data_IF_945148182807
#
_entry.id   IF_945148182807
#
_cell.length_a   1.000
_cell.length_b   1.000
_cell.length_c   1.000
_cell.angle_alpha   90.00
_cell.angle_beta   90.00
_cell.angle_gamma   90.00
#
_symmetry.space_group_name_H-M   'P 1'
#
loop_
_entity.id
_entity.type
_entity.pdbx_description
1 polymer ?
#
# COMPACT_ATOMS: atom_id res chain seq x y z
N UNK A 1 1.78 12.97 -22.52
CA UNK A 1 0.77 12.73 -23.02
C UNK A 1 -0.74 13.31 -22.26
N UNK A 2 -1.34 14.50 -22.43
CA UNK A 2 -2.63 15.35 -22.18
C UNK A 2 -3.40 13.87 -22.70
N UNK A 3 -4.39 13.83 -21.47
CA UNK A 3 -5.86 13.41 -21.74
C UNK A 3 -6.89 14.52 -21.70
N UNK A 4 -7.18 14.21 -22.46
CA UNK A 4 -8.84 15.07 -23.01
C UNK A 4 -9.22 15.32 -21.53
N UNK A 5 -9.87 14.01 -21.25
CA UNK A 5 -10.33 13.94 -19.64
C UNK A 5 -9.77 13.48 -19.03
N UNK A 6 -9.59 13.80 -17.71
CA UNK A 6 -8.62 13.17 -16.58
C UNK A 6 -9.41 11.84 -16.10
N UNK A 7 -8.71 10.89 -15.50
CA UNK A 7 -9.54 10.09 -15.01
C UNK A 7 -10.54 11.04 -13.41
N UNK A 8 -11.65 10.09 -13.70
CA UNK A 8 -12.87 10.93 -12.67
C UNK A 8 -13.70 10.13 -11.73
N UNK A 9 -12.91 10.10 -10.29
CA UNK A 9 -13.61 9.67 -9.37
C UNK A 9 -14.93 10.14 -9.06
N UNK A 10 -15.81 9.48 -8.46
CA UNK A 10 -16.63 9.69 -7.60
C UNK A 10 -17.21 8.87 -6.71
N UNK A 11 -18.35 9.17 -5.61
CA UNK A 11 -18.45 8.51 -4.74
C UNK A 11 -19.64 7.49 -5.02
N UNK A 12 -19.04 6.28 -4.73
CA UNK A 12 -19.72 5.22 -5.19
C UNK A 12 -21.33 4.75 -4.87
N UNK A 13 -22.32 4.66 -5.33
CA UNK A 13 -23.69 4.87 -5.06
C UNK A 13 -23.67 3.23 -4.37
N UNK A 14 -23.07 2.16 -4.21
CA UNK A 14 -23.35 0.93 -3.24
C UNK A 14 -21.73 0.50 -3.58
N UNK A 15 -21.72 -0.64 -2.59
CA UNK A 15 -20.22 -1.13 -2.47
C UNK A 15 -20.47 -2.61 -2.94
N UNK A 16 -21.52 -3.11 -4.09
CA UNK A 16 -21.73 -4.27 -4.33
C UNK A 16 -21.43 -4.38 -6.15
N UNK A 17 -21.84 -2.76 -6.51
CA UNK A 17 -21.82 -2.75 -8.00
C UNK A 17 -20.62 -1.66 -8.61
N UNK A 18 -20.71 -0.44 -7.61
CA UNK A 18 -20.25 0.83 -8.16
C UNK A 18 -18.96 1.20 -7.30
N UNK A 19 -18.63 0.06 -6.46
CA UNK A 19 -17.55 0.51 -5.37
C UNK A 19 -16.55 -0.01 -6.59
N UNK A 20 -15.53 0.90 -7.08
CA UNK A 20 -14.18 0.11 -8.09
C UNK A 20 -13.17 -0.20 -6.82
N UNK A 21 -13.32 0.38 -5.37
CA UNK A 21 -12.44 -0.17 -4.70
C UNK A 21 -12.28 -1.62 -4.33
N UNK A 22 -13.70 -2.09 -3.98
CA UNK A 22 -14.46 -3.25 -3.64
C UNK A 22 -14.26 -4.12 -5.01
N UNK A 23 -15.07 -3.94 -6.01
CA UNK A 23 -14.31 -4.72 -7.33
C UNK A 23 -12.78 -4.94 -7.68
N UNK A 24 -12.02 -4.09 -7.53
CA UNK A 24 -10.76 -4.44 -8.05
C UNK A 24 -10.02 -5.62 -6.82
N UNK A 25 -9.84 -6.87 -7.23
CA UNK A 25 -8.91 -7.21 -6.69
C UNK A 25 -7.97 -7.29 -6.84
N UNK A 26 -6.85 -6.82 -5.37
CA UNK A 26 -5.65 -7.17 -5.84
C UNK A 26 -5.17 -8.21 -5.12
N UNK A 27 -5.85 -9.15 -4.62
CA UNK A 27 -4.87 -10.35 -3.70
C UNK A 27 -4.15 -11.29 -4.31
N UNK A 28 -3.08 -12.08 -3.56
CA UNK A 28 -1.76 -12.12 -4.72
C UNK A 28 -0.98 -11.78 -5.99
N UNK A 29 -1.41 -10.41 -5.83
CA UNK A 29 -0.78 -9.47 -6.53
C UNK A 29 0.82 -9.46 -6.14
N UNK A 30 1.75 -9.21 -6.59
CA UNK A 30 2.94 -8.79 -6.42
C UNK A 30 3.75 -7.96 -7.32
N UNK A 31 5.07 -7.23 -7.42
CA UNK A 31 5.73 -6.68 -8.01
C UNK A 31 5.93 -7.52 -9.46
N UNK A 32 6.15 -8.40 -10.02
CA UNK A 32 6.11 -9.26 -10.65
C UNK A 32 5.24 -9.83 -11.50
N UNK A 33 3.93 -9.45 -10.80
CA UNK A 33 2.36 -9.72 -11.95
C UNK A 33 1.46 -8.82 -12.09
N UNK A 34 1.50 -7.60 -11.30
CA UNK A 34 1.00 -6.71 -11.03
C UNK A 34 0.40 -6.09 -12.46
N UNK A 35 1.52 -6.43 -13.54
CA UNK A 35 0.73 -6.29 -14.96
C UNK A 35 -0.67 -7.46 -15.20
N UNK A 36 -0.98 -7.74 -14.45
CA UNK A 36 -2.38 -9.07 -14.73
C UNK A 36 -3.59 -8.20 -13.54
N UNK A 37 -3.07 -7.57 -13.17
CA UNK A 37 -4.35 -7.02 -12.21
C UNK A 37 -5.64 -6.21 -13.29
N UNK A 38 -6.40 -6.79 -13.46
CA UNK A 38 -7.55 -6.42 -13.90
C UNK A 38 -8.53 -5.44 -13.56
N UNK A 39 -8.44 -3.90 -13.43
CA UNK A 39 -9.29 -2.85 -13.00
C UNK A 39 -10.62 -2.45 -13.88
N UNK A 40 -11.85 -2.94 -13.12
CA UNK A 40 -12.72 -2.73 -13.75
C UNK A 40 -13.32 -1.05 -14.04
N UNK A 41 -14.31 -1.19 -15.12
CA UNK A 41 -14.84 0.16 -15.41
C UNK A 41 -16.32 0.31 -14.76
N UNK A 42 -16.26 1.17 -14.03
CA UNK A 42 -17.56 1.71 -12.96
C UNK A 42 -17.79 2.91 -12.73
N UNK A 43 -19.10 2.84 -12.37
CA UNK A 43 -19.50 4.71 -12.55
C UNK A 43 -18.87 5.63 -11.83
N UNK A 44 -18.06 5.06 -10.52
CA UNK A 44 -16.83 5.43 -9.50
C UNK A 44 -16.22 5.53 -9.68
N UNK A 45 -15.58 5.86 -11.21
CA UNK A 45 -13.49 5.75 -11.60
C UNK A 45 -13.85 5.75 -13.01
N UNK A 46 -14.49 6.74 -13.73
CA UNK A 46 -14.09 6.27 -15.17
C UNK A 46 -13.01 7.15 -15.34
N UNK A 47 -12.20 5.95 -16.62
CA UNK A 47 -11.09 6.02 -17.50
C UNK A 47 -10.85 7.14 -18.12
N UNK A 48 -9.53 7.41 -18.41
CA UNK A 48 -9.26 9.10 -18.95
C UNK A 48 -9.61 8.31 -20.70
N UNK A 49 -10.11 9.40 -21.50
CA UNK A 49 -10.64 9.09 -22.65
C UNK A 49 -10.25 10.14 -23.84
N UNK A 50 -9.02 9.01 -24.19
CA UNK A 50 -8.03 10.03 -25.53
C UNK A 50 -9.13 10.61 -26.38
N UNK A 51 -8.74 11.79 -27.12
CA UNK A 51 -9.18 12.14 -28.16
C UNK A 51 -9.15 11.53 -29.59
N UNK A 52 -9.87 11.17 -30.53
CA UNK A 52 -9.97 10.46 -31.75
C UNK A 52 -8.74 11.00 -32.70
N UNK A 53 -8.02 12.50 -32.82
CA UNK A 53 -7.37 12.82 -33.40
C UNK A 53 -5.62 12.24 -33.04
N UNK A 54 -5.79 11.48 -31.50
CA UNK A 54 -5.10 11.32 -30.76
C UNK A 54 -4.51 9.84 -30.78
N UNK A 55 -5.58 9.46 -30.71
CA UNK A 55 -6.28 7.41 -30.96
C UNK A 55 -5.34 6.68 -32.11
N UNK A 56 -4.96 7.93 -33.40
CA UNK A 56 -4.85 7.60 -35.40
C UNK A 56 -2.99 7.57 -34.60
N UNK A 57 -2.37 8.10 -33.34
CA UNK A 57 -1.09 8.01 -33.29
C UNK A 57 -0.64 7.35 -32.39
N UNK A 58 -1.73 6.37 -31.70
CA UNK A 58 -1.17 5.53 -30.61
C UNK A 58 -1.13 4.27 -31.53
N UNK A 59 -0.31 3.15 -31.42
CA UNK A 59 -0.60 1.75 -31.83
C UNK A 59 -1.61 1.29 -30.85
N UNK A 60 -2.90 0.98 -31.84
CA UNK A 60 -4.03 0.57 -31.73
C UNK A 60 -3.61 -0.48 -31.22
N UNK A 61 -3.15 -0.87 -29.62
CA UNK A 61 -3.33 -2.19 -29.23
C UNK A 61 -4.60 -2.97 -29.22
N UNK A 62 -5.28 -3.52 -30.64
CA UNK A 62 -6.26 -4.30 -30.43
C UNK A 62 -5.61 -5.42 -29.62
N UNK A 63 -6.38 -5.93 -28.38
CA UNK A 63 -6.20 -6.97 -27.86
C UNK A 63 -5.32 -8.07 -28.22
N UNK A 64 -4.06 -7.82 -28.00
CA UNK A 64 -3.55 -8.97 -28.01
C UNK A 64 -1.74 -8.52 -27.49
N UNK A 65 -1.89 -10.14 -27.22
CA UNK A 65 -0.34 -10.23 -25.99
C UNK A 65 1.14 -10.15 -27.03
N UNK A 66 1.45 -9.11 -25.97
CA UNK A 66 2.92 -8.48 -26.50
C UNK A 66 3.71 -8.34 -25.54
N UNK A 67 4.78 -9.59 -25.71
CA UNK A 67 6.05 -9.39 -25.02
C UNK A 67 6.91 -8.43 -25.29
N UNK A 68 7.42 -7.42 -25.03
CA UNK A 68 8.02 -6.54 -25.43
C UNK A 68 9.32 -6.92 -24.38
N UNK A 69 10.66 -6.85 -24.88
CA UNK A 69 12.23 -7.08 -24.56
C UNK A 69 12.66 -5.69 -24.08
N UNK A 70 13.15 -5.44 -23.10
CA UNK A 70 13.51 -4.29 -22.71
C UNK A 70 15.04 -3.51 -23.62
N UNK A 71 15.43 -2.12 -23.82
CA UNK A 71 16.24 -1.53 -24.39
C UNK A 71 16.07 -0.19 -23.71
N UNK A 72 17.17 0.06 -23.17
CA UNK A 72 17.90 1.16 -22.59
C UNK A 72 17.59 2.34 -23.03
N UNK A 73 17.32 3.54 -22.94
CA UNK A 73 18.19 4.89 -23.18
C UNK A 73 18.32 5.64 -21.74
N UNK A 74 19.83 5.94 -21.96
CA UNK A 74 20.58 6.82 -21.03
C UNK A 74 20.86 8.25 -21.58
N UNK A 75 20.58 9.21 -20.64
CA UNK A 75 20.91 10.34 -20.99
C UNK A 75 21.79 11.24 -19.58
N UNK A 76 22.62 11.13 -19.68
CA UNK A 76 23.64 11.75 -18.38
C UNK A 76 23.71 13.66 -18.93
N UNK A 77 23.22 14.07 -17.30
CA UNK A 77 24.29 14.78 -17.07
C UNK A 77 23.99 15.70 -15.66
N UNK A 78 24.67 15.17 -14.46
CA UNK A 78 25.31 16.28 -13.82
C UNK A 78 24.10 17.26 -13.07
N UNK A 79 23.86 16.88 -12.04
CA UNK A 79 23.84 17.84 -10.65
C UNK A 79 23.88 17.15 -9.31
N UNK A 80 24.86 17.46 -8.55
CA UNK A 80 25.00 16.98 -7.40
C UNK A 80 23.59 17.33 -6.68
N UNK A 81 23.45 16.86 -6.08
CA UNK A 81 22.96 16.99 -4.65
C UNK A 81 22.70 15.68 -4.17
N UNK A 82 22.97 15.26 -3.28
CA UNK A 82 22.20 14.13 -1.66
C UNK A 82 22.26 12.51 -2.37
N UNK A 83 23.19 11.56 -2.36
CA UNK A 83 22.60 10.42 -1.83
C UNK A 83 21.39 9.80 -1.51
N UNK A 84 20.48 10.23 -2.15
CA UNK A 84 19.41 9.48 -1.24
C UNK A 84 19.05 8.15 -1.46
N UNK A 85 20.05 7.22 -0.70
CA UNK A 85 20.00 5.97 0.07
C UNK A 85 18.55 5.37 0.19
N UNK A 86 18.47 5.05 -1.08
CA UNK A 86 16.56 4.62 -1.34
C UNK A 86 17.32 2.93 -0.51
N UNK A 87 16.64 3.13 0.70
CA UNK A 87 17.03 1.90 1.73
C UNK A 87 15.62 0.66 1.23
N UNK A 88 16.22 0.22 0.49
CA UNK A 88 15.91 -0.77 -0.13
C UNK A 88 16.52 -1.63 0.56
N UNK A 89 15.45 -2.35 1.40
CA UNK A 89 15.75 -3.70 3.02
C UNK A 89 15.46 -3.22 3.96
N UNK A 90 14.24 -1.76 4.20
CA UNK A 90 13.54 -2.03 5.15
C UNK A 90 13.24 -3.22 5.52
N UNK A 91 13.46 -3.77 6.47
CA UNK A 91 12.66 -4.97 7.20
C UNK A 91 11.24 -4.25 7.68
N UNK A 92 10.41 -5.04 7.79
CA UNK A 92 8.93 -4.42 8.75
C UNK A 92 9.51 -4.27 9.72
N UNK A 93 9.17 -2.74 10.31
CA UNK A 93 9.37 -2.62 11.93
C UNK A 93 8.78 -3.37 12.38
N UNK A 94 8.93 -4.54 13.88
CA UNK A 94 8.42 -4.88 14.46
C UNK A 94 8.46 -3.73 16.32
N UNK A 95 7.38 -3.78 16.79
CA UNK A 95 7.43 -3.23 17.82
C UNK A 95 8.15 -3.86 18.90
N UNK A 96 9.17 -2.82 19.46
CA UNK A 96 9.46 -4.33 20.48
C UNK A 96 9.40 -3.49 22.43
N UNK A 97 9.63 -3.99 23.30
CA UNK A 97 9.37 -3.48 24.69
C UNK A 97 9.11 -2.50 25.17
N UNK A 98 10.23 -1.60 24.95
CA UNK A 98 10.63 -0.29 25.17
C UNK A 98 9.40 0.75 24.34
N UNK A 99 8.96 -0.05 22.88
CA UNK A 99 8.25 0.95 22.32
C UNK A 99 6.52 0.67 21.98
N UNK A 100 7.02 -0.08 22.94
CA UNK A 100 5.15 -0.78 23.28
C UNK A 100 4.87 -0.07 24.80
N UNK A 101 5.81 0.03 25.93
CA UNK A 101 5.79 0.94 26.87
C UNK A 101 5.40 2.06 26.63
N UNK A 102 6.16 3.13 26.11
CA UNK A 102 5.74 4.34 25.63
C UNK A 102 4.45 4.45 25.29
N UNK A 103 3.99 3.61 24.20
CA UNK A 103 2.87 3.66 23.69
C UNK A 103 1.90 3.46 24.12
N UNK A 104 2.12 2.76 25.08
CA UNK A 104 0.65 2.37 26.64
C UNK A 104 0.74 3.80 27.03
N UNK A 105 1.76 4.60 27.54
CA UNK A 105 2.16 5.26 28.29
C UNK A 105 1.65 7.03 27.69
N UNK A 106 1.51 7.20 26.77
CA UNK A 106 0.92 8.33 25.69
C UNK A 106 -0.24 7.84 25.56
N UNK A 107 -0.97 6.85 25.25
CA UNK A 107 -2.07 6.36 25.52
C UNK A 107 -3.25 6.33 26.53
N UNK A 108 -2.16 6.92 27.96
CA UNK A 108 -2.30 6.63 29.42
C UNK A 108 -3.39 5.25 29.21
N UNK A 109 -3.00 4.06 28.70
CA UNK A 109 -3.88 2.93 29.31
C UNK A 109 -3.79 2.42 30.24
N UNK A 110 -5.13 2.25 30.49
CA UNK A 110 -5.33 1.28 32.30
C UNK A 110 -4.32 -0.55 31.52
N UNK A 111 -4.28 -0.94 32.60
CA UNK A 111 -3.68 -2.15 32.91
C UNK A 111 -4.33 -3.19 31.70
N UNK A 112 -5.63 -3.63 31.99
CA UNK A 112 -6.22 -4.08 30.81
C UNK A 112 -6.54 -4.11 29.46
N UNK A 113 -6.94 -2.56 29.35
CA UNK A 113 -6.74 -2.16 27.85
C UNK A 113 -5.34 -2.40 27.27
N UNK A 114 -4.05 -1.98 27.77
CA UNK A 114 -2.39 -2.45 27.85
C UNK A 114 -2.03 -3.81 27.19
N UNK A 115 -3.07 -4.35 28.09
CA UNK A 115 -2.77 -6.46 27.74
C UNK A 115 -3.67 -6.38 26.91
N UNK A 116 -4.68 -5.59 26.70
CA UNK A 116 -5.38 -6.16 25.21
C UNK A 116 -4.78 -5.55 24.20
N UNK A 117 -4.22 -4.99 23.83
CA UNK A 117 -3.63 -3.82 22.68
C UNK A 117 -2.59 -4.75 23.09
N UNK A 118 -1.35 -5.15 23.77
CA UNK A 118 -0.17 -5.86 23.80
C UNK A 118 -0.74 -7.39 23.22
N UNK A 119 -1.79 -7.92 23.55
CA UNK A 119 -2.43 -8.84 22.66
C UNK A 119 -2.87 -9.24 21.18
N UNK A 120 -3.44 -8.19 20.94
CA UNK A 120 -3.92 -7.91 19.29
C UNK A 120 -2.81 -7.49 18.80
N UNK A 121 -1.64 -6.99 19.05
CA UNK A 121 -0.43 -6.10 18.05
C UNK A 121 0.31 -7.73 18.27
N UNK A 122 0.43 -8.65 19.22
CA UNK A 122 1.01 -10.14 19.07
C UNK A 122 0.65 -11.07 18.15
N UNK A 123 -1.21 -10.93 17.98
CA UNK A 123 -1.84 -11.79 17.59
C UNK A 123 -1.31 -11.25 15.48
N UNK A 124 -1.12 -10.07 15.06
CA UNK A 124 -1.08 -9.25 14.00
C UNK A 124 0.29 -9.78 13.73
N UNK A 125 1.33 -10.38 14.19
CA UNK A 125 2.86 -10.23 14.37
C UNK A 125 3.57 -9.17 13.98
N UNK A 126 3.12 -7.83 14.70
CA UNK A 126 3.26 -6.53 14.95
C UNK A 126 4.61 -6.76 16.17
N UNK A 127 4.43 -7.47 16.81
CA UNK A 127 5.73 -7.21 17.82
C UNK A 127 6.96 -8.15 17.71
N UNK A 128 8.31 -7.81 17.93
CA UNK A 128 9.15 -8.39 18.03
C UNK A 128 9.16 -9.84 19.26
N UNK A 129 9.67 -10.65 18.84
CA UNK A 129 10.01 -11.78 19.33
C UNK A 129 10.26 -12.02 20.93
N UNK A 130 10.98 -11.15 21.28
CA UNK A 130 11.58 -10.57 22.84
C UNK A 130 10.20 -9.71 23.48
N UNK A 131 8.95 -9.30 23.01
CA UNK A 131 8.22 -8.77 23.49
C UNK A 131 6.94 -9.52 23.98
N UNK A 132 7.17 -9.16 25.39
CA UNK A 132 5.72 -10.29 26.33
C UNK A 132 4.37 -9.34 26.75
N UNK A 133 3.29 -9.74 26.00
CA UNK A 133 2.04 -8.92 26.23
C UNK A 133 1.56 -9.35 27.59
N UNK A 134 2.23 -10.10 28.22
CA UNK A 134 1.74 -10.69 30.02
C UNK A 134 2.81 -9.95 30.88
N UNK A 135 3.56 -9.07 30.35
CA UNK A 135 4.44 -8.20 31.56
C UNK A 135 2.86 -7.22 32.04
N UNK A 136 2.42 -6.75 31.36
CA UNK A 136 1.06 -5.59 31.49
C UNK A 136 0.02 -6.67 32.68
N UNK A 137 0.34 -7.96 32.88
CA UNK A 137 -0.42 -8.15 34.16
C UNK A 137 0.14 -8.32 35.55
N UNK A 138 1.24 -8.27 35.68
CA UNK A 138 1.92 -8.26 36.79
C UNK A 138 2.78 -6.99 37.32
N UNK A 139 2.50 -5.67 36.19
CA UNK A 139 3.09 -4.81 36.47
C UNK A 139 3.08 -3.52 37.66
N UNK A 140 1.41 -4.30 38.91
CA UNK A 140 1.39 -3.55 39.79
C UNK A 140 1.60 -4.66 40.99
N UNK A 141 1.65 -6.00 40.87
CA UNK A 141 2.21 -7.10 41.72
C UNK A 141 3.35 -6.59 42.31
N UNK A 142 3.38 -5.98 43.72
CA UNK A 142 4.88 -5.34 44.14
C UNK A 142 5.53 -6.99 44.48
N UNK A 143 7.12 -6.52 44.39
CA UNK A 143 7.94 -7.64 44.95
C UNK A 143 7.56 -8.40 46.48
#
# INVERSE_FOLDING_TARGET
>A
MPFNVSMVWREPSDHATDCYFCWTNITGFNKKNKRQIVYPTVPSAIRPVLTQEDASNLPCSNSMEYTVNDQELQEDTSSEEETFESSLEKQAHLINQAELNNLISDLNLTKDKAELLASRLQGWNLLSSDTKASVFRNRNQGF
#
